data_IF_975125238041
#
_entry.id   IF_975125238041
#
_cell.length_a   1.000
_cell.length_b   1.000
_cell.length_c   1.000
_cell.angle_alpha   90.00
_cell.angle_beta   90.00
_cell.angle_gamma   90.00
#
_symmetry.space_group_name_H-M   'P 1'
#
loop_
_entity.id
_entity.type
_entity.pdbx_description
1 polymer ?
#
# COMPACT_ATOMS: atom_id res chain seq x y z
N UNK A 1 19.82 -0.80 -21.46
CA UNK A 1 17.82 0.28 -20.70
C UNK A 1 17.89 0.71 -19.84
N UNK A 2 17.61 1.89 -19.33
CA UNK A 2 17.47 2.70 -18.29
C UNK A 2 15.93 2.34 -17.43
N UNK A 3 15.08 2.29 -16.42
CA UNK A 3 14.06 2.56 -15.98
C UNK A 3 13.66 3.58 -17.26
N UNK A 4 14.11 4.63 -17.42
CA UNK A 4 12.91 5.95 -18.07
C UNK A 4 12.79 5.01 -19.48
N UNK A 5 13.12 3.99 -20.39
CA UNK A 5 13.27 3.62 -21.30
C UNK A 5 11.95 2.84 -21.87
N UNK A 6 11.14 2.10 -20.57
CA UNK A 6 10.21 1.54 -20.29
C UNK A 6 8.97 2.05 -19.95
N UNK A 7 8.93 3.44 -20.11
CA UNK A 7 7.70 4.32 -19.47
C UNK A 7 6.73 4.42 -20.40
N UNK A 8 5.26 3.83 -20.26
CA UNK A 8 4.33 3.81 -21.07
C UNK A 8 3.86 5.38 -20.83
N UNK A 9 3.32 5.85 -22.09
CA UNK A 9 2.80 7.00 -21.87
C UNK A 9 1.65 7.00 -21.09
N UNK A 10 1.47 8.05 -19.67
CA UNK A 10 0.28 7.41 -19.11
C UNK A 10 1.19 7.77 -17.54
N UNK A 11 2.54 7.57 -17.16
CA UNK A 11 3.25 7.57 -15.81
C UNK A 11 3.37 9.16 -15.34
N UNK A 12 3.18 10.53 -15.99
CA UNK A 12 3.59 11.41 -16.04
C UNK A 12 3.74 11.82 -14.26
N UNK A 13 2.60 11.35 -13.67
CA UNK A 13 2.54 11.92 -12.49
C UNK A 13 3.82 11.18 -11.38
N UNK A 14 4.30 9.87 -11.63
CA UNK A 14 5.56 9.37 -11.38
C UNK A 14 7.08 10.05 -12.36
N UNK A 15 7.40 10.34 -13.30
CA UNK A 15 7.84 11.20 -13.74
C UNK A 15 8.30 12.30 -13.41
N UNK A 16 6.97 12.91 -12.88
CA UNK A 16 7.14 14.35 -11.89
C UNK A 16 7.85 14.15 -10.65
N UNK A 17 7.44 13.01 -10.32
CA UNK A 17 7.89 12.73 -8.89
C UNK A 17 9.57 12.37 -9.00
N UNK A 18 10.31 11.25 -9.70
CA UNK A 18 11.63 11.12 -10.22
C UNK A 18 12.03 13.05 -10.04
N UNK A 19 11.32 13.59 -11.11
CA UNK A 19 11.85 14.95 -11.53
C UNK A 19 12.25 15.63 -10.15
N UNK A 20 10.78 15.63 -9.50
CA UNK A 20 11.52 16.05 -7.68
C UNK A 20 12.62 15.73 -7.05
N UNK A 21 12.82 14.74 -7.12
CA UNK A 21 13.50 14.15 -6.40
C UNK A 21 15.17 14.24 -7.10
N UNK A 22 15.17 14.06 -8.17
CA UNK A 22 16.45 13.96 -8.93
C UNK A 22 17.46 14.89 -8.08
N UNK A 23 18.74 14.40 -8.68
CA UNK A 23 20.14 14.62 -7.33
C UNK A 23 20.15 14.45 -5.83
N UNK A 24 19.31 13.29 -5.93
CA UNK A 24 19.07 12.93 -4.18
C UNK A 24 19.15 11.09 -4.44
N UNK A 25 20.30 10.92 -3.73
CA UNK A 25 20.58 9.34 -3.46
C UNK A 25 19.15 9.17 -2.59
N UNK A 26 18.84 7.17 -3.19
CA UNK A 26 18.00 6.43 -2.34
C UNK A 26 17.74 6.96 -1.21
N UNK A 27 18.86 6.53 -0.46
CA UNK A 27 19.28 6.79 1.32
C UNK A 27 18.92 8.37 1.65
N UNK A 28 19.18 9.03 0.82
CA UNK A 28 18.26 10.70 1.34
C UNK A 28 17.01 10.62 1.30
N UNK A 29 16.31 10.14 0.02
CA UNK A 29 15.10 10.40 0.44
C UNK A 29 14.37 8.93 1.37
N UNK A 30 15.02 8.12 1.37
CA UNK A 30 14.21 7.52 2.92
C UNK A 30 14.61 8.10 3.89
N UNK A 31 15.42 9.11 3.97
CA UNK A 31 16.27 9.90 5.89
C UNK A 31 15.11 11.48 5.77
N UNK A 32 14.32 11.39 4.53
CA UNK A 32 13.44 12.49 4.77
C UNK A 32 12.16 12.25 5.72
N UNK A 33 12.37 13.14 6.01
CA UNK A 33 10.83 13.37 7.66
C UNK A 33 9.66 12.55 6.74
N UNK A 34 8.70 12.43 7.27
CA UNK A 34 7.45 11.64 6.90
C UNK A 34 6.50 12.76 6.02
N UNK A 35 6.74 14.35 6.79
CA UNK A 35 6.00 15.07 6.25
C UNK A 35 6.36 15.71 4.72
N UNK A 36 8.31 15.38 4.83
CA UNK A 36 8.43 15.76 3.52
C UNK A 36 8.31 15.43 2.19
N UNK A 37 8.17 14.11 2.35
CA UNK A 37 7.45 12.51 1.29
C UNK A 37 6.00 13.12 1.50
N UNK A 38 5.67 13.32 1.92
CA UNK A 38 3.59 13.63 2.10
C UNK A 38 4.02 14.31 1.14
N UNK A 39 4.85 16.06 1.25
CA UNK A 39 4.78 17.03 0.34
C UNK A 39 5.26 16.74 -0.97
N UNK A 40 6.17 15.78 -1.20
CA UNK A 40 6.69 15.54 -2.53
C UNK A 40 5.12 14.38 -3.51
N UNK A 41 4.48 13.88 -2.42
CA UNK A 41 3.59 12.89 -3.17
C UNK A 41 2.55 13.91 -3.45
N UNK A 42 2.32 14.82 -2.63
CA UNK A 42 0.66 15.56 -2.56
C UNK A 42 0.88 16.52 -3.92
N UNK A 43 2.48 17.36 -4.56
CA UNK A 43 2.69 17.89 -5.50
C UNK A 43 2.64 17.14 -6.90
N UNK A 44 2.60 16.13 -7.05
CA UNK A 44 2.52 15.44 -8.34
C UNK A 44 1.02 14.73 -8.23
N UNK A 45 -0.18 14.53 -8.13
CA UNK A 45 -1.11 13.92 -8.32
C UNK A 45 -1.27 12.67 -8.00
N UNK A 46 -0.19 11.76 -7.73
CA UNK A 46 0.03 10.43 -7.28
C UNK A 46 -1.27 10.16 -6.69
N UNK A 47 -1.49 10.64 -5.57
CA UNK A 47 -2.77 10.11 -4.55
C UNK A 47 -3.93 9.80 -5.88
N UNK A 48 -4.28 10.87 -6.57
CA UNK A 48 -5.37 11.00 -7.55
C UNK A 48 -5.13 10.07 -8.59
N UNK A 49 -4.32 9.27 -9.05
CA UNK A 49 -4.40 8.47 -10.30
C UNK A 49 -5.77 7.55 -10.25
N UNK A 50 -6.56 6.63 -9.48
CA UNK A 50 -7.34 6.41 -9.96
C UNK A 50 -9.05 7.32 -10.02
N UNK A 51 -8.95 8.14 -9.09
CA UNK A 51 -9.92 8.82 -8.42
C UNK A 51 -11.10 9.31 -10.39
N UNK A 52 -12.29 9.81 -10.03
CA UNK A 52 -12.91 9.90 -11.47
C UNK A 52 -12.59 11.11 -11.42
N UNK A 53 -12.56 11.62 -12.83
CA UNK A 53 -12.67 12.79 -12.84
C UNK A 53 -13.76 13.79 -12.79
N UNK A 54 -14.97 13.44 -11.99
CA UNK A 54 -15.96 14.09 -11.93
C UNK A 54 -15.79 14.77 -10.32
N UNK A 55 -14.35 13.99 -9.53
CA UNK A 55 -14.10 14.19 -8.35
C UNK A 55 -12.64 14.89 -8.51
N UNK A 56 -12.21 15.77 -9.84
CA UNK A 56 -10.85 15.99 -10.24
C UNK A 56 -9.91 15.15 -10.17
N UNK A 57 -10.10 14.31 -10.27
CA UNK A 57 -8.67 12.76 -10.18
C UNK A 57 -8.40 12.64 -11.86
N UNK A 58 -7.46 11.66 -11.77
CA UNK A 58 -6.69 11.35 -13.38
C UNK A 58 -7.72 10.88 -13.83
N UNK A 59 -8.57 9.64 -12.87
CA UNK A 59 -8.78 8.35 -13.75
C UNK A 59 -8.27 7.30 -14.72
N UNK A 60 -6.93 6.76 -14.44
CA UNK A 60 -6.56 6.05 -15.18
C UNK A 60 -6.67 4.93 -14.61
N UNK A 61 -6.47 3.67 -15.70
CA UNK A 61 -6.54 2.54 -15.15
C UNK A 61 -5.79 1.87 -14.18
N UNK A 62 -6.07 1.36 -13.85
CA UNK A 62 -5.95 0.48 -12.28
C UNK A 62 -4.34 0.00 -12.66
N UNK A 63 -3.82 -0.16 -13.36
CA UNK A 63 -2.48 -0.59 -14.41
C UNK A 63 -1.62 0.28 -14.46
N UNK A 64 -1.95 1.72 -14.84
CA UNK A 64 -1.03 2.33 -14.81
C UNK A 64 -0.89 3.06 -13.42
N UNK A 65 -1.46 3.11 -12.88
CA UNK A 65 -1.29 3.59 -10.99
C UNK A 65 -0.63 2.27 -10.25
N UNK A 66 -0.32 1.51 -10.76
CA UNK A 66 0.50 -0.14 -10.49
C UNK A 66 1.64 -0.26 -10.96
N UNK A 67 2.31 0.80 -12.55
CA UNK A 67 3.24 1.10 -12.45
C UNK A 67 3.97 2.54 -12.06
N UNK A 68 3.13 3.03 -11.61
CA UNK A 68 3.35 4.71 -11.53
C UNK A 68 3.70 4.79 -9.99
N UNK A 69 3.40 3.45 -8.85
CA UNK A 69 3.92 2.94 -8.19
C UNK A 69 5.27 2.32 -8.07
N UNK A 70 5.05 1.48 -9.14
CA UNK A 70 6.56 0.54 -8.77
C UNK A 70 7.72 1.65 -9.28
N UNK A 71 7.53 2.82 -10.44
CA UNK A 71 8.60 4.11 -10.62
C UNK A 71 9.05 4.33 -9.27
N UNK A 72 8.07 5.05 -8.30
CA UNK A 72 7.95 5.72 -7.12
C UNK A 72 9.46 4.45 -6.22
N UNK A 73 8.59 3.28 -5.92
CA UNK A 73 9.25 2.45 -5.40
C UNK A 73 11.23 2.35 -5.48
N UNK A 74 11.34 2.72 -7.00
CA UNK A 74 12.62 2.13 -7.45
C UNK A 74 13.79 3.22 -6.76
N UNK A 75 12.88 4.80 -6.58
CA UNK A 75 13.67 5.67 -6.23
C UNK A 75 13.37 5.96 -4.79
N UNK A 76 12.37 5.91 -3.68
CA UNK A 76 11.82 6.15 -2.54
C UNK A 76 10.88 4.54 -2.34
N UNK A 77 10.92 3.95 -1.60
CA UNK A 77 10.33 2.72 -1.51
C UNK A 77 9.17 3.00 -0.48
N UNK A 78 9.26 4.11 0.76
CA UNK A 78 8.50 4.57 1.86
C UNK A 78 7.47 5.09 1.21
N UNK A 79 7.91 6.24 -0.13
CA UNK A 79 7.15 6.85 -0.74
C UNK A 79 5.75 6.01 -1.46
N UNK A 80 6.24 5.06 -2.13
CA UNK A 80 5.39 3.82 -2.60
C UNK A 80 4.71 3.14 -1.74
N UNK A 81 5.24 3.03 -0.43
CA UNK A 81 4.59 2.48 0.72
C UNK A 81 3.40 2.82 1.03
N UNK A 82 3.41 4.35 1.36
CA UNK A 82 2.59 5.24 1.72
C UNK A 82 1.33 5.50 0.67
N UNK A 83 1.68 5.18 -0.70
CA UNK A 83 0.55 5.45 -1.91
C UNK A 83 -0.25 3.81 -1.52
N UNK A 84 0.35 2.52 -1.62
CA UNK A 84 -0.11 1.47 -1.63
C UNK A 84 -1.11 1.58 -0.30
N UNK A 85 -0.59 1.89 1.09
CA UNK A 85 -1.81 2.44 2.03
C UNK A 85 -2.60 3.18 1.69
N UNK A 86 -2.42 4.81 0.91
CA UNK A 86 -3.81 5.47 0.26
C UNK A 86 -4.52 4.37 -0.50
N UNK A 87 -3.89 3.84 -1.27
CA UNK A 87 -4.40 3.32 -2.24
C UNK A 87 -5.61 2.16 -1.56
N UNK A 88 -5.36 1.14 -0.75
CA UNK A 88 -5.79 0.12 0.20
C UNK A 88 -7.58 0.98 0.33
N UNK A 89 -7.62 1.39 0.73
CA UNK A 89 -8.95 2.53 1.18
C UNK A 89 -9.61 3.51 -0.28
N UNK A 90 -8.82 4.26 -0.66
CA UNK A 90 -9.49 5.04 -1.62
C UNK A 90 -9.63 4.39 -2.89
N UNK A 91 -9.03 3.03 -3.32
CA UNK A 91 -9.57 2.27 -4.64
C UNK A 91 -10.98 1.51 -4.56
N UNK A 92 -11.56 1.53 -3.16
CA UNK A 92 -13.05 1.13 -2.84
C UNK A 92 -13.74 2.16 -2.96
N UNK A 93 -13.46 3.80 -2.37
CA UNK A 93 -14.09 4.69 -2.21
C UNK A 93 -14.29 5.41 -3.85
N UNK A 94 -13.35 5.12 -4.57
CA UNK A 94 -13.15 5.62 -6.29
C UNK A 94 -14.28 4.37 -7.27
N UNK A 95 -14.08 3.45 -6.29
CA UNK A 95 -14.57 2.23 -7.23
C UNK A 95 -16.33 2.38 -7.52
N UNK A 96 -17.04 2.80 -5.61
CA UNK A 96 -18.00 2.73 -5.07
C UNK A 96 -18.37 3.88 -4.18
N UNK A 97 -18.77 5.16 -5.27
CA UNK A 97 -18.67 6.45 -4.58
C UNK A 97 -19.51 6.54 -4.21
N UNK A 98 -20.93 6.53 -4.74
CA UNK A 98 -22.22 6.25 -4.31
C UNK A 98 -22.68 5.83 -3.12
N UNK A 99 -21.69 4.28 -2.84
CA UNK A 99 -21.60 3.94 -1.55
C UNK A 99 -21.93 4.71 -0.04
N UNK A 100 -20.65 5.69 -0.29
CA UNK A 100 -19.66 6.24 1.09
C UNK A 100 -21.01 7.74 0.87
N UNK A 101 -21.00 7.94 1.77
CA UNK A 101 -21.80 9.27 2.44
C UNK A 101 -20.91 10.85 1.97
N UNK A 102 -19.94 10.20 2.36
CA UNK A 102 -17.87 11.09 2.45
C UNK A 102 -17.78 10.81 1.25
N UNK A 103 -18.25 10.34 0.53
CA UNK A 103 -17.17 10.21 -0.81
C UNK A 103 -16.52 11.24 -1.58
N UNK A 104 -17.92 11.98 -2.09
CA UNK A 104 -17.45 13.06 -2.73
C UNK A 104 -16.51 14.25 -1.79
N UNK A 105 -16.47 14.49 -0.53
CA UNK A 105 -15.42 15.31 0.07
C UNK A 105 -14.03 14.59 0.21
N UNK A 106 -14.14 13.47 0.15
CA UNK A 106 -12.57 12.97 0.72
C UNK A 106 -12.26 12.96 -0.77
N UNK A 107 -13.19 12.20 -2.00
CA UNK A 107 -12.24 12.68 -3.30
C UNK A 107 -11.70 13.62 -4.00
N UNK A 108 -12.48 14.66 -3.76
CA UNK A 108 -12.18 16.05 -4.11
C UNK A 108 -11.11 17.14 -3.15
N UNK A 109 -11.19 16.29 -2.33
CA UNK A 109 -10.16 16.66 -1.28
C UNK A 109 -8.65 16.41 -1.59
N UNK A 110 -8.64 14.74 -1.98
CA UNK A 110 -7.34 14.40 -2.54
C UNK A 110 -7.34 14.56 -3.98
N UNK A 111 -8.01 14.45 -4.50
CA UNK A 111 -8.18 15.14 -6.09
C UNK A 111 -7.50 17.11 -6.52
N UNK A 112 -7.72 17.51 -5.14
CA UNK A 112 -7.45 18.76 -5.60
C UNK A 112 -6.56 19.50 -4.73
N UNK A 113 -6.50 18.82 -3.53
CA UNK A 113 -5.03 19.53 -2.05
C UNK A 113 -4.31 18.32 -2.29
N UNK A 114 -4.77 17.23 -2.67
CA UNK A 114 -3.38 16.35 -2.48
C UNK A 114 -3.26 15.29 -1.44
N UNK A 115 -4.48 15.57 -0.44
CA UNK A 115 -4.59 15.14 0.71
C UNK A 115 -4.38 13.55 0.52
N UNK A 116 -3.97 13.06 1.74
CA UNK A 116 -3.30 11.85 2.03
C UNK A 116 -4.02 10.30 2.66
N UNK A 117 -4.74 9.44 2.76
CA UNK A 117 -5.65 8.48 3.49
C UNK A 117 -4.76 7.44 4.16
N UNK A 118 -5.11 7.16 5.42
CA UNK A 118 -4.42 6.38 5.89
C UNK A 118 -5.04 5.05 6.07
N UNK A 119 -4.45 4.05 5.85
CA UNK A 119 -5.46 2.39 6.16
C UNK A 119 -5.12 2.03 7.84
N UNK A 120 -5.91 2.42 8.94
CA UNK A 120 -6.24 1.85 10.16
C UNK A 120 -6.77 0.49 10.25
N UNK A 121 -6.26 -0.47 9.51
CA UNK A 121 -7.10 -1.89 9.87
C UNK A 121 -6.01 -2.98 10.76
N UNK A 122 -4.70 -2.69 10.53
CA UNK A 122 -3.57 -3.85 10.91
C UNK A 122 -3.99 -3.94 12.61
N UNK A 123 -4.07 -4.88 13.40
CA UNK A 123 -3.80 -5.41 15.05
C UNK A 123 -2.37 -6.26 15.03
N UNK A 124 -1.65 -6.20 16.02
CA UNK A 124 -0.72 -6.74 16.15
C UNK A 124 -0.85 -8.01 17.05
N UNK A 125 -2.43 -8.03 17.40
CA UNK A 125 -2.68 -9.04 18.58
C UNK A 125 -2.87 -10.29 17.72
N UNK A 126 -1.88 -11.04 17.37
CA UNK A 126 -1.98 -12.63 17.03
C UNK A 126 -2.64 -13.15 16.19
N UNK A 127 -4.13 -12.85 16.01
CA UNK A 127 -5.17 -12.70 14.82
C UNK A 127 -4.90 -12.04 13.38
N UNK A 128 -4.55 -12.87 12.39
CA UNK A 128 -3.64 -12.40 11.35
C UNK A 128 -4.99 -12.18 10.48
N UNK A 129 -6.51 -12.36 11.29
CA UNK A 129 -7.68 -11.44 10.56
C UNK A 129 -7.78 -10.01 10.33
N UNK A 130 -7.50 -9.62 8.82
CA UNK A 130 -7.91 -7.98 8.72
C UNK A 130 -9.22 -7.94 9.04
N UNK A 131 -10.12 -8.55 8.81
CA UNK A 131 -11.46 -8.27 9.12
C UNK A 131 -12.15 -8.30 10.30
N UNK A 132 -11.44 -8.61 11.40
CA UNK A 132 -11.46 -8.77 13.33
C UNK A 132 -11.10 -7.35 13.38
N UNK A 133 -11.91 -6.51 14.14
CA UNK A 133 -11.23 -5.37 14.87
C UNK A 133 -11.55 -5.59 16.18
N UNK A 134 -10.77 -5.04 17.46
CA UNK A 134 -10.82 -4.96 18.69
C UNK A 134 -10.79 -3.04 18.94
N UNK A 135 -11.10 -2.37 18.28
CA UNK A 135 -11.34 -1.04 18.11
C UNK A 135 -13.18 -0.89 18.25
N UNK A 136 -13.23 -0.50 19.55
CA UNK A 136 -14.74 -0.28 20.04
C UNK A 136 -15.33 1.12 19.43
N UNK A 137 -16.73 0.95 19.20
CA UNK A 137 -17.69 2.51 18.81
C UNK A 137 -18.86 2.20 19.58
N UNK A 138 -19.19 3.32 20.21
CA UNK A 138 -20.13 2.89 20.92
C UNK A 138 -21.25 4.00 19.97
N UNK A 139 -22.26 4.02 19.92
CA UNK A 139 -23.39 4.57 19.67
C UNK A 139 -24.56 5.41 20.89
N UNK A 140 -24.50 6.55 20.52
CA UNK A 140 -25.62 7.05 21.77
C UNK A 140 -26.82 7.07 21.17
N UNK A 141 -27.72 7.06 21.86
CA UNK A 141 -29.37 7.46 21.78
C UNK A 141 -29.47 8.62 21.14
N UNK A 142 -28.65 9.64 21.10
CA UNK A 142 -28.74 11.26 20.11
C UNK A 142 -27.47 10.57 18.81
N UNK A 143 -27.18 9.74 18.65
CA UNK A 143 -26.17 9.36 17.28
C UNK A 143 -25.06 9.72 17.24
N UNK A 144 -24.54 9.55 18.48
CA UNK A 144 -23.35 9.98 18.58
C UNK A 144 -22.08 8.70 18.76
N UNK A 145 -21.14 9.05 17.64
CA UNK A 145 -20.53 7.56 17.64
C UNK A 145 -18.91 8.40 18.42
N UNK A 146 -18.96 7.52 19.39
CA UNK A 146 -17.19 7.47 19.63
C UNK A 146 -16.62 6.19 19.63
N UNK A 147 -14.92 5.89 19.30
CA UNK A 147 -14.34 5.07 18.74
C UNK A 147 -12.93 5.36 20.11
N UNK A 148 -12.89 3.72 20.36
CA UNK A 148 -12.13 3.40 21.62
C UNK A 148 -10.94 2.49 20.97
N UNK A 149 -9.84 2.45 21.04
CA UNK A 149 -8.53 1.70 21.04
C UNK A 149 -7.76 1.92 20.16
N UNK A 150 -6.97 0.88 19.81
CA UNK A 150 -6.04 1.48 18.86
C UNK A 150 -5.15 0.30 17.91
N UNK A 151 -4.51 1.14 16.81
CA UNK A 151 -4.33 0.04 15.39
C UNK A 151 -2.73 0.33 15.33
N UNK A 152 -2.02 -0.58 15.42
CA UNK A 152 -0.52 -0.50 15.16
C UNK A 152 -0.13 -2.09 13.74
N UNK A 153 0.73 -1.76 12.93
CA UNK A 153 1.07 -0.23 12.01
C UNK A 153 0.03 -0.03 11.60
N UNK A 154 0.36 1.91 12.11
CA UNK A 154 -0.75 2.28 11.13
C UNK A 154 0.42 3.24 10.22
N UNK A 155 0.48 2.93 9.10
CA UNK A 155 1.47 4.10 8.14
C UNK A 155 0.58 5.04 7.73
N UNK A 156 1.96 6.35 8.04
CA UNK A 156 1.62 7.70 7.73
C UNK A 156 0.50 8.08 9.05
N UNK A 157 1.15 7.63 10.10
CA UNK A 157 0.47 7.56 11.13
C UNK A 157 0.33 9.45 12.31
N UNK A 158 1.22 10.19 11.62
CA UNK A 158 1.43 11.61 12.16
C UNK A 158 1.12 12.21 10.60
N UNK A 159 0.85 11.84 9.38
CA UNK A 159 0.80 12.58 8.69
C UNK A 159 -0.07 12.60 7.37
N UNK A 160 -0.97 11.63 7.43
CA UNK A 160 -2.38 11.61 6.97
C UNK A 160 -3.18 12.18 7.08
N UNK A 161 -4.18 12.85 6.45
CA UNK A 161 -4.95 13.51 6.55
C UNK A 161 -6.09 13.00 6.97
N UNK A 162 -6.50 11.67 6.30
CA UNK A 162 -7.74 11.14 6.98
C UNK A 162 -7.16 9.89 7.35
N UNK A 163 -7.78 9.29 8.17
CA UNK A 163 -7.76 7.55 8.59
C UNK A 163 -8.81 6.56 8.29
N UNK A 164 -8.97 5.83 7.47
CA UNK A 164 -9.76 4.51 7.36
C UNK A 164 -9.89 3.75 8.62
N UNK A 165 -10.59 3.45 9.63
CA UNK A 165 -10.42 2.48 10.99
C UNK A 165 -11.33 1.68 10.72
N UNK A 166 -11.19 0.85 10.84
CA UNK A 166 -12.47 -0.77 11.22
C UNK A 166 -12.23 -0.21 13.00
N UNK A 167 -13.79 -0.55 12.90
CA UNK A 167 -14.74 -0.30 14.22
C UNK A 167 -15.56 -1.69 14.42
N UNK A 168 -16.28 -2.00 15.12
CA UNK A 168 -16.97 -2.88 15.83
C UNK A 168 -17.79 -2.13 17.14
N UNK A 169 -18.89 -2.39 16.89
CA UNK A 169 -20.30 -1.73 18.34
C UNK A 169 -19.92 -3.30 19.06
N UNK A 170 -20.71 -2.73 20.00
CA UNK A 170 -20.74 -3.85 21.31
C UNK A 170 -21.62 -4.90 20.95
N UNK A 171 -22.78 -4.72 20.36
CA UNK A 171 -23.38 -5.59 19.31
C UNK A 171 -22.80 -6.68 18.14
N UNK A 172 -21.55 -6.67 18.05
CA UNK A 172 -20.63 -7.02 17.08
C UNK A 172 -21.00 -6.87 15.40
N UNK A 173 -21.57 -5.19 15.26
CA UNK A 173 -21.76 -4.90 14.15
C UNK A 173 -20.66 -4.10 13.90
N UNK A 174 -19.57 -4.46 12.66
CA UNK A 174 -18.46 -4.17 12.26
C UNK A 174 -18.56 -2.82 11.29
N UNK A 175 -17.88 -2.03 11.08
CA UNK A 175 -17.88 -0.72 10.17
C UNK A 175 -16.78 -0.06 9.78
N UNK A 176 -16.47 0.79 8.86
CA UNK A 176 -15.36 1.52 8.88
C UNK A 176 -15.89 2.67 9.47
N UNK A 177 -14.86 3.87 9.72
CA UNK A 177 -14.79 5.49 9.95
C UNK A 177 -14.15 5.92 9.02
N UNK A 178 -13.94 6.89 9.08
CA UNK A 178 -13.28 8.06 8.44
C UNK A 178 -13.25 8.81 9.55
N UNK A 179 -11.92 9.47 9.59
CA UNK A 179 -11.62 10.00 10.95
C UNK A 179 -10.51 11.08 10.34
N UNK A 180 -10.25 12.54 10.46
CA UNK A 180 -9.48 13.15 10.30
C UNK A 180 -8.23 13.42 11.27
N UNK A 181 -7.17 14.12 11.06
CA UNK A 181 -6.06 13.99 11.27
C UNK A 181 -5.70 14.76 12.78
N UNK A 182 -6.55 16.26 12.65
CA UNK A 182 -7.17 17.07 13.74
C UNK A 182 -8.12 16.63 14.98
N UNK A 183 -9.10 15.44 14.56
CA UNK A 183 -10.05 15.42 15.40
C UNK A 183 -9.51 14.73 16.98
N UNK A 184 -10.38 15.40 17.93
CA UNK A 184 -9.56 15.09 19.13
C UNK A 184 -9.62 13.99 19.74
N UNK A 185 -8.78 13.69 20.72
CA UNK A 185 -8.54 12.22 21.06
C UNK A 185 -7.69 11.16 20.26
N UNK A 186 -7.02 11.39 19.34
CA UNK A 186 -6.69 10.88 17.78
C UNK A 186 -5.05 11.12 19.22
N UNK A 187 -4.06 10.00 19.54
CA UNK A 187 -2.59 9.70 19.88
C UNK A 187 -1.98 8.91 18.71
N UNK A 188 -0.40 9.27 19.38
CA UNK A 188 0.37 8.32 18.59
C UNK A 188 1.19 8.04 19.63
N UNK A 189 1.71 6.63 19.03
CA UNK A 189 2.89 5.94 19.93
C UNK A 189 3.80 5.16 18.94
N UNK A 190 5.21 5.31 19.35
CA UNK A 190 6.21 5.04 18.63
C UNK A 190 6.13 3.35 18.47
N UNK A 191 6.06 2.62 17.63
CA UNK A 191 5.74 1.12 16.68
C UNK A 191 6.68 0.56 16.43
N UNK A 192 7.03 1.23 15.01
CA UNK A 192 8.30 0.72 13.92
C UNK A 192 9.95 0.49 14.81
N UNK A 193 10.02 -0.58 15.00
CA UNK A 193 11.18 -0.50 15.60
C UNK A 193 12.54 -0.58 14.88
N UNK A 194 12.61 -1.06 13.97
CA UNK A 194 13.75 -0.79 12.75
C UNK A 194 13.97 0.39 12.29
N UNK A 195 15.27 0.31 11.69
CA UNK A 195 16.00 1.65 10.89
C UNK A 195 15.69 1.31 9.16
N UNK A 196 14.40 0.79 8.75
CA UNK A 196 14.23 0.58 7.41
C UNK A 196 12.99 1.03 6.79
N UNK A 197 12.71 1.76 6.13
CA UNK A 197 11.10 2.38 5.71
C UNK A 197 10.36 3.40 6.84
N UNK A 198 11.45 4.45 7.56
CA UNK A 198 11.35 4.86 8.62
C UNK A 198 10.54 6.17 8.13
N UNK A 199 10.60 6.89 6.85
CA UNK A 199 10.16 7.92 6.06
C UNK A 199 7.94 7.58 6.11
N UNK A 200 7.50 6.27 5.99
CA UNK A 200 6.37 5.97 6.00
C UNK A 200 5.98 5.99 7.42
N UNK A 201 6.56 6.39 8.15
CA UNK A 201 5.87 7.29 9.75
C UNK A 201 4.43 6.10 10.54
N UNK A 202 5.45 4.36 10.32
CA UNK A 202 4.64 3.37 10.65
C UNK A 202 4.31 3.18 12.07
N UNK A 203 3.69 3.95 12.30
CA UNK A 203 3.53 3.60 14.02
C UNK A 203 2.01 3.27 15.09
N UNK A 204 1.74 3.49 16.39
CA UNK A 204 0.28 2.91 16.35
C UNK A 204 -0.34 4.47 16.53
N UNK A 205 -1.47 4.23 15.80
CA UNK A 205 -2.57 5.17 16.48
C UNK A 205 -3.76 4.80 17.61
N UNK A 206 -3.66 5.38 18.33
CA UNK A 206 -4.81 5.60 20.18
C UNK A 206 -6.19 6.18 19.50
N UNK A 207 -6.76 5.78 19.68
CA UNK A 207 -8.50 6.28 19.59
C UNK A 207 -8.98 6.70 21.20
N UNK A 208 -8.69 7.63 21.73
CA UNK A 208 -9.45 7.68 22.51
C UNK A 208 -10.93 9.07 23.26
N UNK A 209 -12.16 7.99 22.97
CA UNK A 209 -12.53 8.49 22.81
C UNK A 209 -13.30 9.36 21.63
N UNK A 210 -12.74 9.32 20.43
CA UNK A 210 -12.78 10.25 19.33
C UNK A 210 -14.17 9.90 18.94
N UNK A 211 -14.87 11.01 19.05
CA UNK A 211 -16.10 11.48 18.32
C UNK A 211 -15.93 11.44 16.86
N UNK A 212 -17.21 10.98 16.14
CA UNK A 212 -17.17 10.90 14.70
C UNK A 212 -18.44 11.14 14.21
N UNK A 213 -19.29 11.48 13.14
CA UNK A 213 -20.29 11.76 12.94
C UNK A 213 -21.26 10.96 12.08
N UNK A 214 -21.69 10.23 12.10
CA UNK A 214 -22.56 9.06 11.34
C UNK A 214 -22.44 8.78 9.91
N UNK A 215 -22.50 10.21 9.14
CA UNK A 215 -22.43 10.40 7.90
C UNK A 215 -20.56 9.63 7.50
N UNK A 216 -20.15 9.87 8.64
CA UNK A 216 -18.46 9.37 8.03
C UNK A 216 -17.94 7.80 8.65
N UNK A 217 -19.22 7.06 8.99
CA UNK A 217 -19.56 6.02 9.21
C UNK A 217 -19.77 5.19 8.30
N UNK A 218 -19.68 3.62 7.70
CA UNK A 218 -20.07 2.97 6.88
C UNK A 218 -20.38 1.56 8.17
N UNK A 219 -21.57 0.71 8.18
CA UNK A 219 -21.90 -0.16 8.84
C UNK A 219 -21.49 -1.39 8.06
N UNK A 220 -21.47 -2.72 7.93
CA UNK A 220 -21.52 -3.87 7.76
C UNK A 220 -23.07 -4.35 7.70
N UNK A 221 -24.51 -3.45 7.26
CA UNK A 221 -25.51 -3.69 6.98
C UNK A 221 -26.16 -4.66 6.27
N UNK A 222 -25.07 -4.83 5.30
CA UNK A 222 -25.51 -5.53 3.69
C UNK A 222 -24.51 -6.44 3.06
N UNK A 223 -24.49 -7.20 2.16
CA UNK A 223 -23.78 -8.20 1.51
C UNK A 223 -22.81 -7.13 1.23
N UNK A 224 -22.85 -5.71 0.70
CA UNK A 224 -22.12 -4.85 -0.10
C UNK A 224 -20.87 -4.89 0.87
N UNK A 225 -20.85 -4.56 2.29
CA UNK A 225 -19.43 -4.58 3.25
C UNK A 225 -18.23 -5.25 2.88
N UNK A 226 -18.81 -6.54 2.86
CA UNK A 226 -17.25 -7.66 2.14
C UNK A 226 -17.01 -6.94 1.08
N UNK A 227 -17.81 -7.15 -0.18
CA UNK A 227 -17.62 -6.55 -1.47
C UNK A 227 -16.54 -4.92 -1.58
N UNK A 228 -16.65 -4.44 -0.28
CA UNK A 228 -15.78 -3.35 0.05
C UNK A 228 -14.07 -3.28 0.73
N UNK A 229 -14.71 -4.70 1.17
CA UNK A 229 -13.26 -4.90 2.31
C UNK A 229 -12.69 -5.79 1.08
N UNK A 230 -13.13 -6.49 0.54
CA UNK A 230 -12.26 -7.57 -0.46
C UNK A 230 -12.00 -6.61 -1.89
N UNK A 231 -12.49 -5.74 -2.19
CA UNK A 231 -11.97 -4.55 -2.86
C UNK A 231 -10.42 -3.51 -2.54
N UNK A 232 -10.44 -3.52 -1.55
CA UNK A 232 -9.40 -2.33 -0.22
C UNK A 232 -8.19 -4.13 -0.23
N UNK A 233 -8.37 -5.12 -0.09
CA UNK A 233 -7.68 -6.24 -0.36
C UNK A 233 -7.02 -6.46 -1.34
N UNK A 234 -7.95 -6.88 -2.59
CA UNK A 234 -7.20 -7.03 -4.06
C UNK A 234 -6.07 -5.82 -4.37
N UNK A 235 -7.03 -4.58 -4.29
CA UNK A 235 -6.01 -3.27 -4.66
C UNK A 235 -4.91 -3.23 -3.72
N UNK A 236 -4.85 -3.64 -2.44
CA UNK A 236 -3.32 -3.43 -1.34
C UNK A 236 -3.02 -4.24 -1.96
N UNK A 237 -3.20 -5.37 -2.64
CA UNK A 237 -2.03 -6.45 -2.78
C UNK A 237 -1.35 -6.70 -4.17
N UNK A 238 -2.31 -5.87 -4.64
CA UNK A 238 -1.67 -5.33 -6.35
C UNK A 238 -0.92 -4.66 -6.24
N UNK A 239 -1.13 -3.10 -5.16
CA UNK A 239 -0.15 -1.94 -5.06
C UNK A 239 1.35 -2.29 -4.56
N UNK A 240 1.16 -3.38 -3.57
CA UNK A 240 2.00 -3.58 -2.86
C UNK A 240 3.27 -4.73 -3.54
N UNK A 241 2.56 -5.64 -4.32
CA UNK A 241 3.61 -6.14 -5.40
C UNK A 241 3.92 -5.81 -6.57
N UNK A 242 3.39 -4.19 -6.49
CA UNK A 242 4.03 -3.40 -7.39
C UNK A 242 5.22 -2.78 -7.02
N UNK A 243 4.96 -2.00 -6.05
CA UNK A 243 6.04 -1.14 -4.99
C UNK A 243 7.29 -1.88 -5.16
N UNK A 244 7.41 -3.94 -4.36
CA UNK A 244 8.39 -4.43 -3.94
C UNK A 244 8.72 -4.77 -5.15
N UNK A 245 8.45 -5.40 -6.69
CA UNK A 245 9.18 -5.37 -7.52
C UNK A 245 10.01 -4.09 -7.92
N UNK A 246 9.21 -3.05 -7.87
CA UNK A 246 9.85 -1.61 -8.78
C UNK A 246 10.68 -1.14 -7.66
N UNK A 247 11.07 -2.07 -6.06
CA UNK A 247 12.07 -1.59 -5.60
C UNK A 247 13.11 -2.94 -6.17
N UNK A 248 12.89 -4.11 -6.18
CA UNK A 248 13.70 -5.18 -6.35
C UNK A 248 14.34 -5.14 -7.96
N UNK A 249 13.52 -3.80 -8.72
CA UNK A 249 14.00 -3.38 -9.97
C UNK A 249 15.26 -2.85 -10.18
N UNK A 250 14.96 -1.61 -8.68
CA UNK A 250 16.09 -0.87 -8.56
C UNK A 250 17.15 -0.93 -8.11
N UNK A 251 16.95 -2.45 -7.53
CA UNK A 251 18.10 -3.38 -6.70
C UNK A 251 19.06 -3.97 -7.79
N UNK A 252 18.46 -4.24 -8.91
CA UNK A 252 18.49 -4.89 -10.31
C UNK A 252 19.77 -4.25 -10.88
N UNK A 253 19.23 -2.95 -11.15
CA UNK A 253 20.27 -2.22 -11.88
C UNK A 253 21.43 -1.31 -10.81
N UNK A 254 21.94 -2.15 -10.05
CA UNK A 254 22.79 -1.58 -8.96
C UNK A 254 23.82 -2.65 -9.86
N UNK A 255 23.46 -3.77 -10.54
CA UNK A 255 24.65 -4.23 -11.14
C UNK A 255 25.47 -3.95 -12.35
N UNK A 256 26.82 -3.96 -12.32
CA UNK A 256 27.21 -3.64 -13.72
C UNK A 256 26.94 -4.03 -14.91
N UNK A 257 26.74 -2.64 -15.94
CA UNK A 257 26.30 -3.11 -17.67
C UNK A 257 27.35 -4.80 -17.89
N UNK A 258 28.44 -5.04 -17.59
CA UNK A 258 29.17 -5.97 -17.89
C UNK A 258 28.27 -7.28 -17.38
N UNK A 259 28.37 -7.49 -16.43
CA UNK A 259 27.48 -8.52 -15.81
C UNK A 259 25.66 -8.35 -16.41
N UNK A 260 25.04 -7.37 -16.74
CA UNK A 260 23.93 -7.56 -16.71
C UNK A 260 23.85 -7.65 -18.79
N UNK A 261 25.57 -8.08 -19.48
CA UNK A 261 25.03 -8.37 -20.81
C UNK A 261 24.90 -10.00 -20.65
N UNK A 262 25.23 -10.64 -19.64
CA UNK A 262 25.49 -12.24 -19.58
C UNK A 262 24.10 -12.46 -19.77
N UNK A 263 23.84 -13.49 -20.53
CA UNK A 263 22.77 -14.01 -20.68
C UNK A 263 22.03 -14.90 -19.36
N UNK A 264 23.36 -15.50 -18.89
CA UNK A 264 23.19 -16.54 -17.76
C UNK A 264 22.53 -15.74 -16.15
N UNK A 265 22.66 -14.23 -16.24
CA UNK A 265 22.32 -13.43 -15.46
C UNK A 265 21.35 -12.61 -15.59
N UNK A 266 20.96 -11.73 -17.17
CA UNK A 266 20.10 -11.03 -17.55
C UNK A 266 18.49 -11.81 -17.54
N UNK A 267 18.69 -13.03 -17.80
CA UNK A 267 16.76 -14.03 -18.35
C UNK A 267 16.62 -14.66 -16.85
N UNK A 268 17.79 -15.05 -15.28
CA UNK A 268 16.52 -15.08 -14.44
C UNK A 268 16.20 -13.39 -13.37
N UNK A 269 17.03 -12.62 -13.77
CA UNK A 269 16.54 -11.10 -13.09
C UNK A 269 15.92 -10.69 -14.11
N UNK A 270 15.94 -10.19 -15.22
CA UNK A 270 14.49 -9.49 -15.99
C UNK A 270 13.78 -10.08 -16.17
N UNK A 271 13.67 -11.60 -16.58
CA UNK A 271 13.32 -12.35 -17.15
C UNK A 271 11.79 -12.61 -15.51
N UNK A 272 12.62 -12.61 -14.51
CA UNK A 272 11.89 -12.76 -13.37
C UNK A 272 10.84 -11.85 -12.90
N UNK A 273 11.88 -10.57 -12.87
CA UNK A 273 10.83 -9.16 -12.51
C UNK A 273 9.82 -8.74 -13.89
N UNK A 274 10.11 -9.23 -15.19
CA UNK A 274 8.70 -9.07 -16.57
C UNK A 274 7.88 -9.77 -15.89
N UNK A 275 7.97 -11.01 -15.33
CA UNK A 275 7.23 -12.00 -14.99
C UNK A 275 6.28 -11.57 -13.37
N UNK A 276 6.94 -10.90 -12.94
CA UNK A 276 6.25 -10.29 -11.58
C UNK A 276 5.57 -9.28 -11.73
N UNK A 277 5.85 -8.39 -12.70
CA UNK A 277 4.88 -7.18 -13.29
C UNK A 277 4.14 -7.51 -13.91
N UNK A 278 4.43 -8.13 -14.86
CA UNK A 278 3.18 -8.80 -15.83
C UNK A 278 2.08 -9.77 -15.47
N UNK A 279 2.17 -10.38 -14.23
CA UNK A 279 1.37 -11.08 -13.69
C UNK A 279 0.55 -10.10 -12.71
N UNK A 280 0.90 -8.77 -12.17
CA UNK A 280 -0.26 -8.34 -11.43
C UNK A 280 -0.45 -7.28 -12.06
N UNK A 281 -0.30 -6.69 -13.46
CA UNK A 281 -0.68 -5.65 -14.81
C UNK A 281 -2.03 -6.61 -15.24
N UNK A 282 -1.83 -8.29 -15.41
CA UNK A 282 -2.74 -9.11 -16.05
C UNK A 282 -4.32 -9.25 -15.23
N UNK A 283 -3.78 -9.51 -13.50
CA UNK A 283 -5.04 -9.46 -12.81
C UNK A 283 -5.88 -7.81 -12.63
N UNK A 284 -4.88 -6.82 -12.44
CA UNK A 284 -5.73 -5.40 -12.58
C UNK A 284 -6.23 -5.41 -13.67
N UNK A 285 -6.45 -5.51 -14.90
CA UNK A 285 -6.82 -5.60 -16.27
C UNK A 285 -8.03 -6.31 -16.40
N UNK A 286 -8.79 -7.02 -15.08
CA UNK A 286 -9.63 -7.97 -14.94
C UNK A 286 -10.71 -7.89 -13.72
N UNK A 287 -10.30 -6.47 -12.84
CA UNK A 287 -10.53 -6.10 -11.74
C UNK A 287 -11.85 -5.31 -12.25
N UNK A 288 -13.11 -6.10 -11.50
CA UNK A 288 -14.15 -5.74 -11.81
C UNK A 288 -15.48 -6.11 -10.58
N UNK A 289 -16.46 -4.85 -10.06
CA UNK A 289 -17.43 -5.35 -8.70
C UNK A 289 -17.61 -6.66 -8.92
N UNK A 290 -17.98 -7.84 -10.15
CA UNK A 290 -18.79 -8.51 -9.97
C UNK A 290 -17.86 -10.00 -9.82
N UNK A 291 -16.62 -9.28 -9.92
CA UNK A 291 -15.29 -10.77 -9.72
C UNK A 291 -14.25 -10.16 -8.79
N UNK A 292 -14.66 -9.39 -7.62
CA UNK A 292 -13.53 -9.32 -6.90
C UNK A 292 -13.43 -10.58 -5.32
N UNK A 293 -14.68 -11.15 -4.92
CA UNK A 293 -14.69 -11.80 -4.13
C UNK A 293 -13.80 -13.26 -4.57
N UNK A 294 -13.87 -13.88 -5.77
CA UNK A 294 -12.75 -14.75 -6.05
C UNK A 294 -11.52 -14.44 -6.73
N UNK A 295 -11.33 -12.89 -6.63
CA UNK A 295 -9.99 -12.02 -6.83
C UNK A 295 -9.15 -12.66 -5.49
N UNK A 296 -9.55 -12.31 -4.69
CA UNK A 296 -9.17 -12.01 -3.37
C UNK A 296 -8.08 -13.75 -3.00
N UNK A 297 -8.38 -15.13 -3.37
CA UNK A 297 -7.64 -16.17 -2.95
C UNK A 297 -6.10 -16.18 -4.37
N UNK A 298 -6.80 -15.34 -5.58
CA UNK A 298 -5.68 -15.63 -6.74
C UNK A 298 -4.95 -14.41 -6.60
N UNK A 299 -5.13 -13.03 -6.33
CA UNK A 299 -4.30 -11.96 -5.25
C UNK A 299 -3.10 -12.38 -4.47
N UNK A 300 -3.85 -13.41 -3.27
CA UNK A 300 -2.92 -13.54 -2.43
C UNK A 300 -2.24 -14.71 -2.79
N UNK A 301 -2.15 -15.57 -3.40
CA UNK A 301 -1.57 -16.51 -3.96
C UNK A 301 -0.74 -16.05 -5.01
N UNK A 302 -0.98 -15.32 -5.97
CA UNK A 302 0.09 -14.53 -6.87
C UNK A 302 1.17 -13.38 -5.98
N UNK A 303 0.33 -13.13 -4.72
CA UNK A 303 1.62 -12.46 -3.69
C UNK A 303 2.79 -12.85 -3.57
N UNK A 304 2.10 -14.29 -3.15
CA UNK A 304 3.23 -15.45 -2.30
C UNK A 304 4.22 -15.83 -3.72
N UNK A 305 4.03 -15.96 -4.73
CA UNK A 305 4.56 -16.66 -5.48
C UNK A 305 5.54 -15.27 -5.65
N UNK A 306 4.99 -13.85 -6.17
CA UNK A 306 6.06 -12.90 -6.25
C UNK A 306 6.97 -12.76 -5.43
N UNK A 307 6.47 -12.97 -3.91
CA UNK A 307 7.50 -12.68 -3.14
C UNK A 307 8.86 -14.09 -2.86
N UNK A 308 8.26 -15.22 -3.36
CA UNK A 308 9.44 -16.11 -3.79
C UNK A 308 10.37 -15.65 -4.86
N UNK A 309 9.78 -14.98 -5.90
CA UNK A 309 10.27 -14.67 -6.81
C UNK A 309 11.37 -13.84 -6.75
N UNK A 310 10.92 -12.87 -6.15
CA UNK A 310 11.98 -11.60 -5.87
C UNK A 310 12.94 -12.26 -4.16
N UNK A 311 12.35 -13.06 -3.63
CA UNK A 311 14.11 -13.75 -2.87
C UNK A 311 14.56 -14.58 -3.81
N UNK A 312 14.40 -15.30 -4.79
CA UNK A 312 15.53 -15.58 -5.63
C UNK A 312 16.03 -14.65 -6.46
N UNK A 313 15.37 -13.81 -7.30
CA UNK A 313 15.94 -12.86 -8.25
C UNK A 313 17.28 -11.92 -7.26
N UNK A 314 16.47 -11.99 -6.07
CA UNK A 314 17.90 -10.85 -4.88
C UNK A 314 18.94 -11.81 -4.67
N UNK A 315 19.07 -12.57 -4.60
CA UNK A 315 19.96 -14.09 -4.54
C UNK A 315 20.92 -13.97 -5.58
N UNK A 316 20.09 -14.21 -6.85
CA UNK A 316 21.00 -13.74 -8.31
C UNK A 316 22.14 -12.51 -8.19
N UNK A 317 21.77 -11.30 -7.82
CA UNK A 317 21.67 -10.08 -7.64
C UNK A 317 22.88 -9.95 -6.86
N UNK A 318 22.88 -10.48 -5.79
CA UNK A 318 24.20 -10.61 -4.68
C UNK A 318 25.07 -11.85 -5.42
N UNK A 319 24.62 -12.66 -5.79
CA UNK A 319 26.33 -13.26 -6.39
C UNK A 319 26.74 -12.84 -7.59
N UNK A 320 26.32 -11.83 -8.31
CA UNK A 320 27.03 -11.75 -8.97
C UNK A 320 27.60 -9.93 -8.68
N UNK A 321 27.39 -9.59 -7.38
CA UNK A 321 28.00 -8.31 -7.21
C UNK A 321 29.43 -7.84 -7.07
N UNK A 322 29.89 -9.15 -7.02
CA UNK A 322 31.14 -9.06 -6.08
C UNK A 322 31.55 -8.67 -5.29
N UNK A 323 32.77 -9.36 -4.31
CA UNK A 323 32.75 -9.00 -2.90
C UNK A 323 32.99 -7.20 -2.26
N UNK A 324 33.77 -6.72 -3.19
CA UNK A 324 33.76 -5.66 -3.08
C UNK A 324 32.67 -4.18 -3.03
N UNK A 325 32.05 -4.46 -4.20
CA UNK A 325 30.63 -4.09 -4.14
C UNK A 325 29.65 -4.29 -3.37
N UNK A 326 29.32 -6.16 -2.83
CA UNK A 326 28.85 -6.27 -1.93
C UNK A 326 29.28 -5.69 -0.53
N UNK A 327 30.46 -5.37 -0.40
CA UNK A 327 30.98 -5.02 1.16
C UNK A 327 30.28 -3.25 1.40
N UNK A 328 30.45 -2.48 -0.04
CA UNK A 328 30.48 -1.13 -0.17
C UNK A 328 28.70 -0.36 -0.53
N UNK A 329 27.93 -1.30 -0.68
CA UNK A 329 26.79 -0.47 -1.29
C UNK A 329 25.79 -0.51 -0.44
N UNK A 330 25.75 0.15 -0.04
CA UNK A 330 24.67 0.64 1.38
C UNK A 330 23.64 0.62 1.08
N UNK A 331 23.05 1.16 -0.25
CA UNK A 331 21.97 1.53 -1.19
C UNK A 331 21.53 0.02 -1.25
N UNK A 332 22.03 -0.69 -2.04
CA UNK A 332 21.57 -2.15 -2.59
C UNK A 332 21.35 -2.52 -1.39
N UNK A 333 22.02 -3.06 -0.25
CA UNK A 333 21.77 -3.36 1.36
C UNK A 333 20.03 -2.95 2.06
N UNK A 334 19.91 -1.99 1.73
CA UNK A 334 18.35 -1.41 2.37
C UNK A 334 17.58 -1.81 1.28
N UNK A 335 17.56 -1.63 -0.02
CA UNK A 335 16.69 -2.31 -1.12
C UNK A 335 16.54 -3.81 -0.83
N UNK A 336 17.39 -4.89 -0.45
CA UNK A 336 17.33 -5.86 -0.28
C UNK A 336 16.67 -5.94 0.95
N UNK A 337 16.95 -5.44 2.23
CA UNK A 337 15.85 -5.34 3.23
C UNK A 337 14.38 -5.25 2.93
N UNK A 338 14.43 -3.76 1.99
CA UNK A 338 13.11 -3.24 2.02
C UNK A 338 12.43 -4.32 1.14
N UNK A 339 13.15 -5.18 0.07
CA UNK A 339 11.93 -6.29 -0.51
C UNK A 339 11.57 -7.62 0.39
N UNK A 340 12.39 -7.77 1.57
CA UNK A 340 11.79 -8.66 2.09
C UNK A 340 10.80 -8.38 3.00
N UNK A 341 10.55 -7.62 2.84
CA UNK A 341 9.16 -6.55 4.06
C UNK A 341 7.68 -7.09 3.41
N UNK A 342 8.05 -7.67 1.75
CA UNK A 342 6.77 -8.22 1.46
C UNK A 342 6.09 -9.24 1.96
N UNK A 343 7.24 -9.94 3.03
CA UNK A 343 6.81 -11.08 3.77
C UNK A 343 5.96 -10.67 4.96
N UNK A 344 5.93 -10.14 5.32
CA UNK A 344 5.57 -9.34 6.89
C UNK A 344 3.90 -8.68 6.84
N UNK A 345 3.59 -8.40 5.63
CA UNK A 345 2.16 -7.63 5.22
C UNK A 345 0.90 -9.07 5.28
N UNK A 346 -0.17 -8.40 5.67
CA UNK A 346 -1.19 -9.06 6.08
C UNK A 346 -1.96 -9.27 4.51
N UNK A 347 -2.63 -10.59 4.62
CA UNK A 347 -2.60 -11.36 5.08
C UNK A 347 -1.30 -12.45 5.30
N UNK A 348 -0.96 -12.66 6.21
CA UNK A 348 0.69 -13.75 5.74
C UNK A 348 0.47 -15.00 5.13
N UNK A 349 1.77 -15.12 4.02
CA UNK A 349 1.37 -16.68 3.36
C UNK A 349 0.58 -17.85 4.80
N UNK A 350 1.15 -17.84 5.74
CA UNK A 350 0.83 -18.88 6.87
C UNK A 350 -0.73 -18.52 7.08
N UNK A 351 -0.86 -17.42 7.63
CA UNK A 351 -2.56 -17.33 7.84
C UNK A 351 -3.20 -17.99 6.90
N UNK A 352 -3.28 -17.07 5.56
CA UNK A 352 -3.96 -17.50 4.51
C UNK A 352 -3.75 -19.21 4.38
N UNK A 353 -2.59 -19.89 4.43
CA UNK A 353 -2.43 -21.61 4.28
C UNK A 353 -3.59 -22.34 5.37
N UNK A 354 -3.49 -21.62 6.58
CA UNK A 354 -4.56 -22.11 7.45
C UNK A 354 -6.04 -21.60 7.18
N UNK A 355 -5.72 -20.42 6.67
CA UNK A 355 -7.63 -19.80 6.49
C UNK A 355 -8.30 -20.95 5.11
N UNK A 356 -7.55 -21.59 4.29
CA UNK A 356 -7.52 -22.72 3.24
C UNK A 356 -8.03 -23.44 3.77
N UNK A 357 -7.31 -24.45 4.87
CA UNK A 357 -6.92 -26.08 5.53
C UNK A 357 -8.60 -25.83 5.82
N UNK A 358 -8.78 -25.20 7.28
CA UNK A 358 -10.31 -25.08 7.57
C UNK A 358 -11.42 -25.04 6.35
N UNK A 359 -11.57 -24.17 5.37
CA UNK A 359 -12.29 -24.22 4.89
C UNK A 359 -12.37 -26.02 3.64
N UNK A 360 -11.91 -26.53 3.78
CA UNK A 360 -11.42 -27.67 3.18
C UNK A 360 -11.62 -29.04 3.97
N UNK A 361 -12.18 -28.54 5.11
CA UNK A 361 -12.81 -29.64 6.66
C UNK A 361 -14.04 -30.20 5.58
N UNK A 362 -14.63 -31.89 5.43
CA UNK A 362 -15.26 -32.11 5.04
C UNK A 362 -16.69 -31.77 5.75
#
# INVERSE_FOLDING_TARGET
MSIHEVLRPGVDQANYFLKLTEGRSLLELEQLSPQEVKCLLSKTKLPALIIPKVYGGLQLPLKEALDAVGLVAAVCPSAALMLCMHYHVVSTIAMYPTAFPFAEIVLKDISLNGKLMASAFAESSGNQDIFHTSVAASVSDEGVIKITGSKKPCTMSHVADYYAVSIITAEGLPGIAILSNGDAGLKRKAFWPGDILLATDSHEIIFDNVIVKEDWVVWAENESFELYLNTGLVSFNLFICAAYTGACQALSERLSPGAMASPAIFIPIKGGLAQCRYSVLGIAENVMPDNIAWLVPEVLALRYQIQRALKEIKIHIFENFGAQRYLSDTEAHYLAKAVDLLAFHPVTRFGFEQQMSKGCEP
#
